data_IF_715078422120
#
_entry.id   IF_715078422120
#
_cell.length_a   1.000
_cell.length_b   1.000
_cell.length_c   1.000
_cell.angle_alpha   90.00
_cell.angle_beta   90.00
_cell.angle_gamma   90.00
#
_symmetry.space_group_name_H-M   'P 1'
#
loop_
_entity.id
_entity.type
_entity.pdbx_description
1 polymer ?
#
# COMPACT_ATOMS: atom_id res chain seq x y z
N UNK A 1 -14.91 -13.94 21.11
CA UNK A 1 -16.09 -14.31 20.79
C UNK A 1 -16.78 -12.87 19.69
N UNK A 2 -15.90 -11.90 19.06
CA UNK A 2 -16.27 -11.36 18.33
C UNK A 2 -15.92 -11.07 16.77
N UNK A 3 -15.04 -12.19 16.87
CA UNK A 3 -13.95 -12.16 15.47
C UNK A 3 -15.33 -13.44 14.67
N UNK A 4 -15.64 -14.01 15.27
CA UNK A 4 -16.54 -15.29 14.91
C UNK A 4 -17.84 -15.31 13.87
N UNK A 5 -18.26 -13.87 14.08
CA UNK A 5 -19.25 -12.87 13.58
C UNK A 5 -18.82 -12.65 12.18
N UNK A 6 -17.53 -11.81 12.29
CA UNK A 6 -17.30 -10.96 10.72
C UNK A 6 -17.34 -11.57 9.54
N UNK A 7 -17.00 -12.76 9.55
CA UNK A 7 -17.33 -14.00 8.88
C UNK A 7 -18.42 -14.36 8.20
N UNK A 8 -19.22 -13.99 9.31
CA UNK A 8 -20.80 -14.48 8.37
C UNK A 8 -21.35 -12.94 8.23
N UNK A 9 -21.10 -11.48 8.13
CA UNK A 9 -21.66 -10.94 8.00
C UNK A 9 -20.92 -9.94 6.61
N UNK A 10 -20.15 -10.46 6.06
CA UNK A 10 -19.75 -10.05 5.02
C UNK A 10 -20.83 -10.45 3.49
N UNK A 11 -20.65 -9.19 2.73
CA UNK A 11 -21.64 -9.77 1.64
C UNK A 11 -21.47 -10.22 0.47
N UNK A 12 -22.12 -10.78 -0.04
CA UNK A 12 -22.14 -12.11 -1.37
C UNK A 12 -20.95 -11.32 -2.04
N UNK A 13 -21.28 -10.05 -2.68
CA UNK A 13 -19.82 -9.56 -3.55
C UNK A 13 -19.20 -9.34 -3.37
N UNK A 14 -18.30 -9.16 -1.98
CA UNK A 14 -17.33 -9.36 -1.55
C UNK A 14 -16.56 -10.82 -1.52
N UNK A 15 -17.50 -11.61 -1.55
CA UNK A 15 -17.02 -13.32 -0.80
C UNK A 15 -16.86 -13.85 -2.22
N UNK A 16 -17.58 -13.07 -3.36
CA UNK A 16 -17.27 -13.47 -4.82
C UNK A 16 -16.10 -12.90 -5.34
N UNK A 17 -15.44 -11.30 -4.44
CA UNK A 17 -14.40 -10.97 -4.62
C UNK A 17 -13.03 -11.57 -4.63
N UNK A 18 -13.45 -12.23 -3.36
CA UNK A 18 -12.60 -12.76 -2.49
C UNK A 18 -11.69 -13.83 -3.57
N UNK A 19 -13.09 -14.72 -4.00
CA UNK A 19 -13.05 -16.07 -4.59
C UNK A 19 -12.50 -16.13 -6.14
N UNK A 20 -12.60 -14.56 -6.08
CA UNK A 20 -11.97 -14.19 -7.70
C UNK A 20 -10.76 -13.57 -7.62
N UNK A 21 -10.09 -13.43 -6.61
CA UNK A 21 -8.68 -12.82 -6.43
C UNK A 21 -8.04 -14.11 -5.86
N UNK A 22 -8.46 -14.74 -5.31
CA UNK A 22 -7.85 -16.82 -5.11
C UNK A 22 -7.34 -17.24 -6.60
N UNK A 23 -8.55 -17.06 -7.68
CA UNK A 23 -8.69 -18.19 -8.58
C UNK A 23 -7.75 -17.10 -9.44
N UNK A 24 -7.85 -15.51 -9.95
CA UNK A 24 -6.30 -15.06 -10.28
C UNK A 24 -5.12 -15.41 -9.68
N UNK A 25 -4.87 -15.29 -8.12
CA UNK A 25 -3.64 -15.37 -7.94
C UNK A 25 -3.18 -17.40 -8.79
N UNK A 26 -3.82 -18.15 -8.31
CA UNK A 26 -3.93 -19.71 -8.78
C UNK A 26 -3.20 -19.80 -10.24
N UNK A 27 -4.17 -18.88 -10.94
CA UNK A 27 -3.70 -18.90 -12.42
C UNK A 27 -2.32 -18.29 -12.66
N UNK A 28 -2.05 -17.33 -11.95
CA UNK A 28 -0.76 -16.79 -12.55
C UNK A 28 0.10 -17.52 -10.98
N UNK A 29 0.34 -18.63 -10.62
CA UNK A 29 1.23 -19.69 -9.90
C UNK A 29 1.31 -18.87 -8.76
N UNK A 30 0.68 -17.86 -7.77
CA UNK A 30 0.56 -17.12 -6.47
C UNK A 30 -0.15 -17.64 -5.77
N UNK A 31 0.58 -18.05 -4.39
CA UNK A 31 -0.25 -17.98 -3.26
C UNK A 31 -1.16 -17.17 -2.58
N UNK A 32 -2.11 -17.33 -2.56
CA UNK A 32 -2.86 -15.99 -1.91
C UNK A 32 -3.49 -16.64 -0.29
N UNK A 33 -2.73 -16.07 0.74
CA UNK A 33 -2.73 -16.43 2.26
C UNK A 33 -3.46 -15.30 3.14
N UNK A 34 -4.55 -15.70 3.24
CA UNK A 34 -5.30 -14.31 4.08
C UNK A 34 -5.12 -14.64 5.70
N UNK A 35 -4.45 -14.19 6.42
CA UNK A 35 -4.17 -14.77 7.79
C UNK A 35 -5.30 -13.96 8.72
N UNK A 36 -5.36 -14.57 9.85
CA UNK A 36 -6.47 -14.11 10.89
C UNK A 36 -5.30 -13.75 12.17
N UNK A 37 -4.56 -12.38 11.64
CA UNK A 37 -3.85 -11.43 12.78
C UNK A 37 -3.69 -10.53 11.99
N UNK A 38 -3.00 -9.59 13.39
CA UNK A 38 -3.40 -8.23 13.09
C UNK A 38 -2.58 -7.64 12.06
N UNK A 39 -1.27 -8.37 12.17
CA UNK A 39 -0.16 -7.76 11.30
C UNK A 39 0.65 -8.92 11.03
N UNK A 40 1.34 -8.55 9.73
CA UNK A 40 2.53 -10.13 9.49
C UNK A 40 3.54 -9.58 10.08
N UNK A 41 4.43 -10.52 10.31
CA UNK A 41 6.24 -10.06 10.83
C UNK A 41 7.26 -10.64 9.27
N UNK A 42 7.35 -9.28 9.38
CA UNK A 42 8.96 -10.08 7.51
C UNK A 42 10.07 -10.59 9.10
N UNK A 43 11.36 -10.60 7.56
CA UNK A 43 12.84 -10.53 8.50
C UNK A 43 12.48 -8.78 9.16
N UNK A 44 13.62 -9.03 9.81
CA UNK A 44 14.50 -7.99 11.03
C UNK A 44 13.15 -7.24 11.94
N UNK A 45 12.00 -8.07 11.97
CA UNK A 45 10.71 -7.52 12.86
C UNK A 45 9.96 -6.73 12.54
N UNK A 46 9.69 -6.36 11.17
CA UNK A 46 9.03 -5.11 10.21
C UNK A 46 8.00 -5.77 10.37
N UNK A 47 6.56 -5.01 10.99
CA UNK A 47 5.15 -5.16 10.28
C UNK A 47 4.22 -4.85 9.71
N UNK A 48 3.97 -5.58 8.71
CA UNK A 48 3.26 -4.77 7.44
C UNK A 48 1.57 -5.61 7.70
N UNK A 49 0.89 -4.90 6.82
CA UNK A 49 -0.40 -5.33 6.64
C UNK A 49 -0.57 -6.32 5.57
N UNK A 50 -0.08 -5.94 4.90
CA UNK A 50 -0.06 -7.12 3.47
C UNK A 50 1.12 -6.98 2.68
N UNK A 51 1.20 -7.49 1.68
CA UNK A 51 2.31 -7.91 1.06
C UNK A 51 2.13 -9.03 -0.21
N UNK A 52 2.64 -8.44 -1.91
CA UNK A 52 3.04 -9.30 -3.07
C UNK A 52 4.49 -9.34 -2.82
N UNK A 53 4.80 -10.50 -3.11
CA UNK A 53 6.47 -10.96 -3.20
C UNK A 53 6.14 -11.52 -4.40
N UNK A 54 6.79 -11.74 -5.64
CA UNK A 54 6.67 -12.11 -7.03
C UNK A 54 7.81 -13.38 -6.91
N UNK A 55 9.15 -13.21 -5.74
CA UNK A 55 9.70 -14.29 -5.62
C UNK A 55 9.83 -15.29 -4.88
N UNK A 56 8.89 -15.17 -4.04
CA UNK A 56 8.28 -16.29 -3.42
C UNK A 56 7.23 -16.44 -3.74
N UNK A 57 6.12 -16.22 -4.66
CA UNK A 57 5.05 -16.06 -5.18
C UNK A 57 3.89 -16.24 -4.16
N UNK A 58 3.96 -15.24 -3.44
CA UNK A 58 2.99 -15.40 -2.63
C UNK A 58 2.02 -13.99 -2.53
N UNK A 59 0.89 -13.69 -1.99
CA UNK A 59 -0.39 -12.49 -1.76
C UNK A 59 -0.08 -13.03 -0.62
N UNK A 60 0.01 -12.19 0.73
CA UNK A 60 -0.24 -12.47 2.28
C UNK A 60 -1.15 -11.09 2.60
N UNK A 61 -2.17 -11.26 3.49
CA UNK A 61 -3.02 -10.19 4.22
C UNK A 61 -3.32 -10.82 5.43
N UNK A 62 -3.19 -9.62 6.47
CA UNK A 62 -3.62 -9.83 7.91
C UNK A 62 -4.84 -9.85 7.92
N UNK A 63 -5.77 -10.26 8.05
CA UNK A 63 -7.54 -9.99 7.89
C UNK A 63 -8.18 -9.59 9.62
N UNK A 64 -7.17 -9.39 10.45
CA UNK A 64 -7.91 -8.74 11.88
C UNK A 64 -7.89 -7.54 11.81
N UNK A 65 -8.37 -6.48 10.90
CA UNK A 65 -8.06 -5.46 10.84
C UNK A 65 -9.29 -4.66 10.10
N UNK A 66 -9.65 -3.69 10.35
CA UNK A 66 -10.77 -3.41 9.58
C UNK A 66 -11.10 -2.86 8.57
N UNK A 67 -9.90 -2.65 8.22
CA UNK A 67 -9.08 -2.42 6.38
C UNK A 67 -8.67 -3.10 5.46
N UNK A 68 -8.88 -4.64 5.67
CA UNK A 68 -8.08 -5.27 5.40
C UNK A 68 -8.75 -6.09 4.21
N UNK A 69 -10.00 -5.85 3.63
CA UNK A 69 -9.93 -5.85 2.24
C UNK A 69 -9.42 -4.53 1.17
N UNK A 70 -9.67 -3.27 2.06
CA UNK A 70 -8.97 -2.26 1.05
C UNK A 70 -7.51 -3.02 0.52
N UNK A 71 -6.66 -3.60 1.35
CA UNK A 71 -5.41 -4.05 1.38
C UNK A 71 -5.55 -4.82 0.77
N UNK A 72 -6.14 -5.89 0.66
CA UNK A 72 -6.14 -7.37 -0.58
C UNK A 72 -6.16 -6.74 -1.17
N UNK A 73 -7.19 -5.82 -2.17
CA UNK A 73 -7.16 -5.04 -3.41
C UNK A 73 -6.18 -4.59 -3.47
N UNK A 74 -5.49 -3.88 -2.83
CA UNK A 74 -3.61 -3.28 -3.08
C UNK A 74 -2.69 -4.01 -3.41
N UNK A 75 -2.63 -5.46 -2.59
CA UNK A 75 -1.58 -6.30 -3.05
C UNK A 75 -1.84 -7.26 -3.96
N UNK A 76 -3.42 -7.02 -4.38
CA UNK A 76 -3.51 -7.77 -5.79
C UNK A 76 -3.29 -7.21 -6.85
N UNK A 77 -3.24 -5.71 -6.83
CA UNK A 77 -3.05 -4.56 -8.03
C UNK A 77 -1.59 -4.48 -7.91
N UNK A 78 -0.76 -4.74 -6.96
CA UNK A 78 1.18 -5.11 -7.00
C UNK A 78 1.05 -6.30 -7.97
N UNK A 79 0.00 -7.16 -7.83
CA UNK A 79 0.37 -8.63 -8.59
C UNK A 79 0.12 -8.00 -10.50
N UNK A 80 -1.23 -7.50 -10.49
CA UNK A 80 -1.48 -7.37 -11.52
C UNK A 80 -0.25 -6.51 -12.48
N UNK A 81 -0.10 -5.56 -11.47
CA UNK A 81 1.35 -4.62 -12.06
C UNK A 81 2.61 -5.29 -12.40
N UNK A 82 2.83 -6.38 -11.71
CA UNK A 82 3.70 -7.73 -11.90
C UNK A 82 3.40 -8.30 -13.18
N UNK A 83 2.41 -9.06 -13.74
CA UNK A 83 1.49 -9.62 -14.52
C UNK A 83 1.74 -9.15 -15.46
N UNK A 84 1.01 -7.60 -16.21
CA UNK A 84 1.03 -6.84 -16.90
C UNK A 84 2.26 -6.46 -17.76
N UNK A 85 3.42 -6.97 -16.63
CA UNK A 85 4.93 -6.31 -17.60
C UNK A 85 5.10 -4.87 -17.39
N UNK A 86 4.05 -3.97 -16.70
CA UNK A 86 3.99 -2.44 -16.52
C UNK A 86 5.49 -1.85 -16.08
N UNK A 87 6.00 -1.30 -16.77
CA UNK A 87 7.56 -0.44 -16.57
C UNK A 87 7.49 0.01 -15.43
N UNK A 88 6.60 0.89 -15.01
CA UNK A 88 6.34 1.25 -13.96
C UNK A 88 6.82 0.28 -12.34
N UNK A 89 5.65 -1.00 -12.61
CA UNK A 89 6.34 -2.33 -11.27
C UNK A 89 8.51 -2.63 -11.76
N UNK A 90 8.95 -2.63 -12.72
CA UNK A 90 10.19 -3.20 -12.81
C UNK A 90 10.69 -2.07 -12.33
N UNK A 91 10.81 -0.63 -12.30
CA UNK A 91 11.46 0.52 -11.98
C UNK A 91 11.13 0.91 -10.80
N UNK A 92 9.96 0.62 -10.05
CA UNK A 92 9.88 0.81 -8.62
C UNK A 92 10.18 -0.13 -8.04
N UNK A 93 9.90 -1.40 -7.85
CA UNK A 93 11.32 -2.89 -7.85
C UNK A 93 12.71 -2.02 -7.45
N UNK A 94 13.02 -1.58 -8.56
CA UNK A 94 14.63 -0.98 -8.61
C UNK A 94 14.60 0.13 -7.75
N UNK A 95 13.84 0.91 -7.56
CA UNK A 95 13.66 2.07 -6.88
C UNK A 95 13.54 1.65 -5.14
N UNK A 96 12.82 0.91 -4.78
CA UNK A 96 12.38 0.33 -3.51
C UNK A 96 13.87 -0.20 -3.18
N UNK A 97 14.64 -1.64 -3.63
CA UNK A 97 15.70 -1.87 -3.16
C UNK A 97 16.49 -0.41 -2.78
N UNK A 98 16.99 0.46 -3.97
CA UNK A 98 17.64 1.57 -3.35
C UNK A 98 17.57 2.10 -2.45
N UNK A 99 16.36 2.41 -2.23
CA UNK A 99 15.38 2.80 -1.01
C UNK A 99 15.86 2.09 0.41
N UNK A 100 15.84 0.96 0.36
CA UNK A 100 16.09 0.36 1.40
C UNK A 100 17.31 0.10 1.65
N UNK A 101 18.66 0.43 0.80
CA UNK A 101 19.94 0.41 1.08
C UNK A 101 20.23 1.47 2.10
N UNK A 102 19.52 2.78 1.36
CA UNK A 102 19.95 4.23 1.49
C UNK A 102 19.29 4.08 2.86
N UNK A 103 18.41 3.64 3.21
CA UNK A 103 17.52 3.21 4.85
C UNK A 103 18.47 2.87 5.85
N UNK A 104 19.23 2.06 5.49
CA UNK A 104 19.92 0.98 5.86
C UNK A 104 21.16 1.89 6.31
N UNK A 105 21.61 3.14 5.85
CA UNK A 105 22.92 3.73 6.21
C UNK A 105 23.66 4.26 4.84
N UNK A 106 23.91 3.33 3.96
CA UNK A 106 24.60 3.02 2.48
C UNK A 106 24.32 4.20 1.85
N UNK A 107 25.74 4.87 1.14
CA UNK A 107 25.64 6.30 0.12
C UNK A 107 24.52 5.36 -1.40
N UNK A 108 23.78 6.02 -1.45
CA UNK A 108 22.90 5.24 -2.73
C UNK A 108 22.98 6.75 -3.64
N UNK A 109 23.87 5.91 -4.80
CA UNK A 109 23.40 7.65 -5.94
C UNK A 109 22.08 7.51 -6.71
N UNK A 110 21.67 8.49 -6.73
CA UNK A 110 20.18 8.59 -7.36
C UNK A 110 19.15 8.44 -6.98
N UNK A 111 19.01 8.77 -5.14
CA UNK A 111 17.94 8.26 -4.08
C UNK A 111 16.90 9.25 -4.48
N UNK A 112 16.76 10.47 -5.27
CA UNK A 112 15.82 10.76 -5.08
C UNK A 112 15.20 10.51 -6.36
N UNK A 113 15.74 10.06 -7.20
CA UNK A 113 15.14 8.97 -8.58
C UNK A 113 14.24 7.88 -8.09
N UNK A 114 15.16 7.12 -7.05
CA UNK A 114 14.78 5.90 -6.75
C UNK A 114 13.18 6.11 -6.07
N UNK A 115 13.37 6.99 -4.79
CA UNK A 115 12.01 7.74 -4.26
C UNK A 115 10.85 7.89 -5.07
N UNK A 116 11.02 8.27 -6.37
CA UNK A 116 10.51 9.05 -6.90
C UNK A 116 9.98 7.43 -8.08
N UNK A 117 10.42 6.83 -8.24
CA UNK A 117 10.04 5.41 -8.73
C UNK A 117 9.65 4.17 -8.21
N UNK A 118 9.70 4.53 -6.83
CA UNK A 118 8.95 3.83 -5.54
C UNK A 118 7.34 4.52 -5.19
N UNK A 119 7.64 5.86 -5.22
CA UNK A 119 5.98 6.39 -5.34
C UNK A 119 5.61 6.33 -6.05
N UNK A 120 6.07 6.41 -7.77
CA UNK A 120 5.40 6.37 -8.91
C UNK A 120 4.48 4.52 -9.04
N UNK A 121 5.58 3.78 -8.96
CA UNK A 121 4.70 2.36 -9.01
C UNK A 121 3.38 2.42 -7.59
N UNK A 122 3.66 2.87 -6.59
CA UNK A 122 2.10 3.29 -5.29
C UNK A 122 1.28 4.02 -6.05
N UNK A 123 1.46 5.36 -6.88
CA UNK A 123 0.49 5.96 -7.07
C UNK A 123 -0.10 4.70 -8.39
N UNK A 124 0.23 4.09 -9.56
CA UNK A 124 -0.20 3.29 -10.16
C UNK A 124 -0.92 2.52 -9.34
N UNK A 125 -0.44 1.70 -8.70
CA UNK A 125 -1.09 0.53 -7.81
C UNK A 125 -2.33 1.00 -6.89
N UNK A 126 -2.58 2.35 -6.34
CA UNK A 126 -3.47 2.83 -5.78
C UNK A 126 -5.02 3.51 -6.86
N UNK A 127 -4.23 3.82 -7.97
CA UNK A 127 -5.52 4.23 -8.91
C UNK A 127 -5.79 2.37 -9.68
N UNK A 128 -5.21 1.39 -9.62
CA UNK A 128 -6.38 0.26 -9.86
C UNK A 128 -6.87 0.14 -8.86
N UNK A 129 -6.41 0.05 -7.84
CA UNK A 129 -7.15 -0.61 -6.32
C UNK A 129 -8.60 0.43 -6.38
N UNK A 130 -8.66 1.81 -6.36
CA UNK A 130 -10.08 2.26 -6.74
C UNK A 130 -10.68 2.06 -7.81
N UNK A 131 -10.00 1.59 -8.95
CA UNK A 131 -10.77 1.25 -10.14
C UNK A 131 -11.57 -0.15 -10.23
N UNK A 132 -10.54 -0.62 -9.04
CA UNK A 132 -11.00 -2.34 -8.99
C UNK A 132 -11.92 -2.48 -7.87
N UNK A 133 -12.24 -1.16 -7.13
CA UNK A 133 -13.39 -1.19 -5.70
C UNK A 133 -14.19 -0.70 -6.61
N UNK A 134 -14.29 0.52 -7.23
CA UNK A 134 -14.97 0.68 -8.19
C UNK A 134 -16.00 -0.66 -8.86
N UNK A 135 -15.55 -1.20 -9.29
CA UNK A 135 -15.32 -2.33 -11.05
C UNK A 135 -16.52 -3.49 -9.84
N UNK A 136 -16.28 -3.69 -8.60
CA UNK A 136 -16.79 -4.49 -7.91
C UNK A 136 -17.24 -4.50 -6.55
N UNK A 137 -18.13 -2.99 -6.81
CA UNK A 137 -18.77 -2.13 -5.81
C UNK A 137 -18.46 -2.69 -4.21
N UNK A 138 -17.30 -2.75 -4.36
CA UNK A 138 -17.02 -2.94 -3.07
C UNK A 138 -17.15 -2.07 -1.38
N UNK A 139 -17.46 -2.10 -0.37
CA UNK A 139 -17.68 -1.51 0.88
C UNK A 139 -16.62 -0.87 1.45
N UNK A 140 -15.88 -0.12 0.49
CA UNK A 140 -14.97 0.69 1.00
C UNK A 140 -15.30 2.37 0.69
N UNK A 141 -14.93 3.04 1.62
CA UNK A 141 -15.28 4.46 1.38
C UNK A 141 -14.23 4.83 0.27
N UNK A 142 -14.06 4.73 -0.73
CA UNK A 142 -13.20 5.90 -1.86
C UNK A 142 -12.70 6.76 -1.49
N UNK A 143 -13.39 7.91 -1.06
CA UNK A 143 -12.83 9.01 -1.04
C UNK A 143 -12.03 8.92 0.29
N UNK A 144 -12.46 8.10 1.61
CA UNK A 144 -11.16 8.07 2.21
C UNK A 144 -9.87 7.39 2.20
N UNK A 145 -10.32 6.60 1.36
CA UNK A 145 -9.04 5.22 0.92
C UNK A 145 -8.02 6.51 0.13
N UNK A 146 -8.86 7.20 -0.91
CA UNK A 146 -8.22 8.13 -2.09
C UNK A 146 -7.31 9.16 -0.84
N UNK A 147 -7.94 9.43 -0.38
CA UNK A 147 -6.91 10.54 1.34
C UNK A 147 -5.67 9.60 1.68
N UNK A 148 -6.08 8.53 2.34
CA UNK A 148 -5.10 7.57 2.71
C UNK A 148 -3.91 7.14 1.51
N UNK A 149 -4.35 7.13 0.43
CA UNK A 149 -3.56 6.51 -0.72
C UNK A 149 -2.78 7.70 -0.75
N UNK A 150 -3.03 9.07 -0.50
CA UNK A 150 -2.33 10.42 -1.05
C UNK A 150 -1.00 10.49 0.05
N UNK A 151 -2.02 10.54 1.32
CA UNK A 151 -0.71 10.21 2.42
C UNK A 151 0.45 9.58 2.52
N UNK A 152 0.21 8.26 1.91
CA UNK A 152 1.21 7.33 1.62
C UNK A 152 1.81 7.40 0.66
N UNK A 153 1.16 8.16 -0.83
CA UNK A 153 2.16 8.61 -1.84
C UNK A 153 2.79 9.77 -1.89
N UNK A 154 2.67 10.77 -1.25
CA UNK A 154 3.17 11.63 -0.45
C UNK A 154 4.46 11.64 0.50
N UNK A 155 4.91 10.32 1.21
CA UNK A 155 5.51 10.34 2.15
C UNK A 155 6.39 10.23 1.61
N UNK A 156 6.59 8.67 0.17
CA UNK A 156 8.24 9.02 -0.26
C UNK A 156 8.51 9.84 -0.52
N UNK A 157 7.58 11.06 -0.96
CA UNK A 157 8.45 12.61 -0.65
C UNK A 157 9.21 12.89 0.44
N UNK A 158 8.65 12.85 1.69
CA UNK A 158 8.56 13.55 2.88
C UNK A 158 10.14 12.51 3.45
N UNK A 159 10.34 11.24 2.69
CA UNK A 159 11.22 10.19 3.20
C UNK A 159 12.81 10.01 2.84
N UNK A 160 12.91 11.30 1.68
CA UNK A 160 13.69 11.86 1.71
C UNK A 160 14.77 13.20 2.57
N UNK A 161 13.76 13.70 3.70
CA UNK A 161 13.94 14.31 4.48
C UNK A 161 14.00 13.80 5.66
N UNK A 162 13.46 12.98 5.99
CA UNK A 162 13.56 11.60 7.65
C UNK A 162 14.38 11.15 6.78
N UNK A 163 14.77 10.42 6.34
CA UNK A 163 15.35 9.34 6.15
C UNK A 163 15.24 7.82 6.83
N UNK A 164 13.98 7.75 7.03
CA UNK A 164 13.33 6.79 8.01
C UNK A 164 11.72 6.29 7.13
N UNK A 165 11.70 5.04 7.51
CA UNK A 165 10.00 4.65 7.08
C UNK A 165 9.15 4.88 8.30
N UNK A 166 8.10 5.45 8.55
CA UNK A 166 7.03 5.57 9.09
C UNK A 166 6.93 4.36 10.40
N UNK A 167 6.22 4.33 11.37
CA UNK A 167 6.57 3.34 12.26
C UNK A 167 4.59 3.05 11.81
N UNK A 168 4.80 1.52 12.36
CA UNK A 168 3.51 1.19 12.50
C UNK A 168 2.24 1.69 13.23
N UNK A 169 2.54 2.36 14.05
CA UNK A 169 1.59 2.73 14.86
C UNK A 169 1.29 4.03 14.66
N UNK A 170 2.21 4.93 13.54
CA UNK A 170 2.17 6.28 12.81
C UNK A 170 2.59 6.65 11.57
N UNK A 171 1.71 5.84 10.91
CA UNK A 171 1.70 5.65 9.24
C UNK A 171 0.83 7.18 9.00
N UNK A 172 1.69 7.52 7.76
CA UNK A 172 1.02 8.47 7.52
C UNK A 172 -0.51 8.20 6.76
N UNK A 173 -0.54 7.15 6.22
CA UNK A 173 -2.27 6.62 5.94
C UNK A 173 -3.05 6.18 7.12
N UNK A 174 -2.23 6.05 8.06
CA UNK A 174 -3.22 6.03 9.89
C UNK A 174 -3.36 7.45 10.74
N UNK A 175 -2.34 8.64 10.14
CA UNK A 175 -2.67 9.95 11.17
C UNK A 175 -3.58 10.30 10.36
N UNK A 176 -4.76 10.39 11.18
CA UNK A 176 -6.15 11.72 10.66
C UNK A 176 -5.88 12.87 10.51
N UNK A 177 -5.06 14.01 11.18
CA UNK A 177 -4.40 15.09 10.91
C UNK A 177 -3.47 15.09 9.24
N UNK A 178 -2.93 14.24 9.04
CA UNK A 178 -2.17 14.25 7.83
C UNK A 178 -3.18 14.08 6.97
N UNK A 179 -4.14 13.09 6.80
CA UNK A 179 -4.98 12.45 6.22
C UNK A 179 -6.16 13.63 5.94
N UNK A 180 -6.41 14.02 7.36
CA UNK A 180 -7.69 14.98 6.40
C UNK A 180 -6.70 16.67 5.96
N UNK A 181 -5.50 16.51 5.66
CA UNK A 181 -5.37 17.28 4.92
C UNK A 181 -5.18 17.19 3.06
N UNK A 182 -5.37 15.64 2.47
CA UNK A 182 -5.15 14.76 2.01
C UNK A 182 -6.35 15.49 0.66
N UNK A 183 -6.69 15.50 -0.24
CA UNK A 183 -7.70 15.61 -1.32
C UNK A 183 -7.78 13.86 -1.23
N UNK A 184 -9.39 14.17 -1.96
CA UNK A 184 -10.31 12.52 -1.83
C UNK A 184 -10.15 12.30 -3.25
N UNK A 185 -9.56 13.24 -4.69
CA UNK A 185 -8.92 12.66 -5.79
C UNK A 185 -7.66 13.02 -5.64
N UNK A 186 -6.77 11.79 -6.29
CA UNK A 186 -5.12 11.83 -6.89
C UNK A 186 -4.50 13.24 -6.90
N UNK A 187 -3.46 13.36 -5.87
CA UNK A 187 -3.23 14.72 -6.27
C UNK A 187 -2.25 14.75 -7.70
N UNK A 188 -2.10 15.86 -8.86
CA UNK A 188 -2.00 15.95 -10.01
C UNK A 188 -0.56 16.59 -9.63
N UNK A 189 -0.44 17.04 -8.14
CA UNK A 189 1.03 17.46 -7.75
C UNK A 189 2.01 16.18 -7.04
N UNK A 190 1.70 15.42 -6.70
CA UNK A 190 2.23 14.68 -5.77
C UNK A 190 3.36 14.29 -6.08
N UNK A 191 4.12 14.87 -7.58
CA UNK A 191 5.74 15.31 -7.05
C UNK A 191 6.56 16.03 -6.38
N UNK A 192 5.77 16.61 -6.04
CA UNK A 192 6.27 17.85 -5.37
C UNK A 192 5.52 18.11 -3.89
N UNK A 193 6.20 18.13 -3.00
CA UNK A 193 5.92 18.50 -1.30
C UNK A 193 5.89 19.49 -0.72
N UNK A 194 4.90 20.52 -0.58
CA UNK A 194 4.36 21.51 -0.04
C UNK A 194 5.39 21.84 1.11
N UNK A 195 5.75 23.22 1.38
CA UNK A 195 6.47 23.46 2.96
C UNK A 195 4.93 23.11 3.85
N UNK A 196 4.43 23.33 3.71
CA UNK A 196 2.83 23.20 4.63
C UNK A 196 2.96 21.82 4.98
N UNK A 197 2.55 20.67 3.61
CA UNK A 197 2.66 19.57 4.06
C UNK A 197 4.37 19.03 4.97
N UNK A 198 4.93 19.25 4.10
CA UNK A 198 6.36 19.35 5.44
C UNK A 198 6.37 19.29 6.23
N UNK A 199 5.68 20.47 6.84
CA UNK A 199 5.75 20.77 7.94
C UNK A 199 5.22 19.84 8.62
N UNK A 200 4.02 19.53 8.23
CA UNK A 200 2.97 18.89 8.88
C UNK A 200 3.59 17.48 9.17
N UNK A 201 4.29 16.83 8.48
CA UNK A 201 4.75 15.74 8.76
C UNK A 201 6.04 15.58 9.62
N UNK A 202 6.57 16.58 9.68
CA UNK A 202 7.27 16.80 10.48
C UNK A 202 6.95 16.83 11.99
N UNK A 203 6.15 17.54 11.99
CA UNK A 203 5.06 17.85 13.38
C UNK A 203 4.41 16.51 13.67
N UNK A 204 3.92 15.67 13.15
CA UNK A 204 3.10 14.60 13.32
C UNK A 204 4.01 13.61 13.06
N UNK A 205 5.36 13.58 13.67
CA UNK A 205 6.49 12.75 13.69
C UNK A 205 6.51 11.54 12.39
N UNK A 206 5.86 11.73 11.43
CA UNK A 206 5.70 10.38 10.38
C UNK A 206 7.28 9.86 9.74
#
# INVERSE_FOLDING_TARGET
MEFRNKKNNMRAKEKRFINWVKKECKENGIKCDLREVKYLKLSGNIKCSGYFDEESKKLVVAMNRPDWLGILVHEYCHLTQWTDGVKVWTKGCEGLNKVEEWLEGKSVRGIKTALAQSRDLELDNEKRSVALMKKWDLKIDIDDYIRKANAYVMFYNYMYHSRKWSSPDNSPYGNERVISKMSNKFNMRYKQMSERLLKLYKQENI
#
